data_IF_340207630569
#
_entry.id   IF_340207630569
#
_cell.length_a   1.000
_cell.length_b   1.000
_cell.length_c   1.000
_cell.angle_alpha   90.00
_cell.angle_beta   90.00
_cell.angle_gamma   90.00
#
_symmetry.space_group_name_H-M   'P 1'
#
loop_
_entity.id
_entity.type
_entity.pdbx_description
1 polymer ?
#
# COMPACT_ATOMS: atom_id res chain seq x y z
N UNK A 1 -8.05 0.49 12.50
CA UNK A 1 -7.34 -0.66 12.96
C UNK A 1 -8.72 -1.72 11.58
N UNK A 2 -8.46 -1.29 10.13
CA UNK A 2 -9.02 -2.04 9.37
C UNK A 2 -8.48 -3.01 8.39
N UNK A 3 -6.97 -3.19 8.23
CA UNK A 3 -6.70 -4.49 7.90
C UNK A 3 -6.92 -5.93 8.45
N UNK A 4 -7.17 -6.78 7.53
CA UNK A 4 -7.26 -7.96 7.69
C UNK A 4 -6.69 -8.93 8.37
N UNK A 5 -5.35 -8.81 7.80
CA UNK A 5 -3.95 -9.31 8.33
C UNK A 5 -3.43 -8.06 8.50
N UNK A 6 -2.77 -8.50 9.58
CA UNK A 6 -1.44 -7.48 10.53
C UNK A 6 -0.48 -7.42 9.76
N UNK A 7 0.31 -6.65 10.24
CA UNK A 7 1.62 -6.49 9.28
C UNK A 7 2.48 -7.83 9.34
N UNK A 8 2.85 -8.06 11.08
CA UNK A 8 3.24 -9.24 11.46
C UNK A 8 2.48 -10.63 10.53
N UNK A 9 1.44 -11.25 10.26
CA UNK A 9 0.26 -12.17 10.04
C UNK A 9 1.06 -12.31 7.92
N UNK A 10 1.23 -10.90 7.58
CA UNK A 10 1.48 -10.63 6.26
C UNK A 10 2.68 -11.62 5.73
N UNK A 11 3.51 -10.36 6.51
CA UNK A 11 5.29 -10.97 6.50
C UNK A 11 5.52 -12.28 6.44
N UNK A 12 4.57 -13.33 7.82
CA UNK A 12 5.04 -14.83 8.46
C UNK A 12 4.09 -15.42 7.01
N UNK A 13 3.16 -15.41 6.26
CA UNK A 13 2.30 -15.92 5.85
C UNK A 13 3.02 -15.92 4.23
N UNK A 14 3.17 -14.85 3.76
CA UNK A 14 4.05 -14.46 2.37
C UNK A 14 5.71 -15.10 2.43
N UNK A 15 6.18 -14.90 3.43
CA UNK A 15 7.50 -16.36 3.63
C UNK A 15 7.32 -17.24 3.67
N UNK A 16 6.36 -18.21 3.96
CA UNK A 16 6.29 -19.49 3.37
C UNK A 16 6.16 -19.46 2.10
N UNK A 17 5.66 -18.74 1.15
CA UNK A 17 5.24 -18.72 -0.20
C UNK A 17 6.85 -18.18 -1.58
N UNK A 18 7.31 -17.80 -0.77
CA UNK A 18 8.57 -16.29 -1.04
C UNK A 18 9.56 -16.24 -0.55
N UNK A 19 10.72 -16.46 -1.05
CA UNK A 19 11.64 -16.08 -0.15
C UNK A 19 11.89 -14.18 -0.04
N UNK A 20 11.79 -13.83 1.21
CA UNK A 20 11.78 -12.60 1.25
C UNK A 20 13.59 -12.25 1.27
N UNK A 21 13.86 -10.75 1.23
CA UNK A 21 15.37 -10.01 0.94
C UNK A 21 15.32 -8.95 1.23
N UNK A 22 16.15 -8.32 1.64
CA UNK A 22 16.23 -7.05 2.31
C UNK A 22 16.00 -5.93 1.28
N UNK A 23 15.20 -5.20 1.37
CA UNK A 23 14.78 -4.06 -0.16
C UNK A 23 13.82 -4.42 -0.48
N UNK A 24 12.99 -5.85 -0.28
CA UNK A 24 11.87 -6.19 -0.79
C UNK A 24 10.69 -4.98 -0.25
N UNK A 25 9.59 -5.27 -0.91
CA UNK A 25 8.54 -3.98 -0.65
C UNK A 25 7.28 -4.78 -0.08
N UNK A 26 6.23 -4.98 0.51
CA UNK A 26 4.91 -5.83 0.83
C UNK A 26 4.24 -4.33 0.75
N UNK A 27 3.27 -4.47 -0.25
CA UNK A 27 2.02 -3.56 -0.28
C UNK A 27 0.64 -3.59 0.29
N UNK A 28 0.63 -3.36 1.56
CA UNK A 28 -0.71 -4.04 2.38
C UNK A 28 -1.90 -4.06 2.29
N UNK A 29 -2.29 -3.44 0.94
CA UNK A 29 -3.88 -3.10 0.50
C UNK A 29 -3.84 -2.00 0.67
N UNK A 30 -5.70 -1.37 0.48
CA UNK A 30 -5.88 -0.33 0.62
C UNK A 30 -7.33 -0.96 1.03
N UNK A 31 -8.36 0.60 2.18
CA UNK A 31 -9.81 0.33 2.14
C UNK A 31 -10.22 0.71 0.85
N UNK A 32 -11.45 0.66 2.09
CA UNK A 32 -12.65 0.99 0.27
C UNK A 32 -12.68 2.22 0.07
N UNK A 33 -13.53 2.40 -1.11
CA UNK A 33 -13.52 4.17 -1.56
C UNK A 33 -12.33 3.83 -2.96
N UNK A 34 -11.68 3.37 -3.20
CA UNK A 34 -11.64 3.14 -4.60
C UNK A 34 -12.44 3.73 -5.73
N UNK A 35 -11.23 4.68 -6.59
CA UNK A 35 -11.98 4.67 -7.84
C UNK A 35 -11.11 5.01 -9.17
N UNK A 36 -12.25 5.04 -10.24
CA UNK A 36 -11.09 5.33 -11.51
C UNK A 36 -10.66 6.90 -11.55
N UNK A 37 -9.92 6.85 -12.26
CA UNK A 37 -9.07 8.44 -12.23
C UNK A 37 -8.50 8.81 -14.12
N UNK A 38 -8.43 9.49 -14.16
CA UNK A 38 -8.81 10.39 -15.79
C UNK A 38 -7.39 11.01 -15.76
N UNK A 39 -6.63 10.93 -16.86
CA UNK A 39 -5.41 12.59 -17.64
C UNK A 39 -5.83 13.36 -17.13
N UNK A 40 -4.55 14.36 -16.45
CA UNK A 40 -5.29 15.14 -15.85
C UNK A 40 -5.71 15.59 -14.44
N UNK A 41 -5.18 14.47 -13.55
CA UNK A 41 -5.90 14.20 -12.48
C UNK A 41 -4.83 13.90 -11.76
N UNK A 42 -5.38 14.92 -10.14
CA UNK A 42 -4.39 15.23 -9.14
C UNK A 42 -4.60 14.24 -7.99
N UNK A 43 -4.03 13.04 -7.59
CA UNK A 43 -3.89 12.29 -6.47
C UNK A 43 -3.06 12.94 -5.57
N UNK A 44 -3.65 12.65 -4.10
CA UNK A 44 -3.33 12.93 -2.46
C UNK A 44 -2.93 11.64 -1.75
N UNK A 45 -2.62 11.03 -1.82
CA UNK A 45 -2.31 9.88 -0.58
C UNK A 45 -1.22 10.47 1.15
N UNK A 46 -1.74 9.91 2.33
CA UNK A 46 -1.33 10.28 3.12
C UNK A 46 -1.28 9.21 4.28
N UNK A 47 0.05 8.60 4.97
CA UNK A 47 0.03 8.05 6.10
C UNK A 47 0.63 8.54 7.31
N UNK A 48 -0.65 8.81 8.30
CA UNK A 48 0.13 9.60 9.58
C UNK A 48 1.56 9.12 9.98
N UNK A 49 2.80 10.06 10.17
CA UNK A 49 3.65 9.73 10.70
C UNK A 49 5.08 9.24 9.59
N UNK A 50 4.32 9.11 8.45
CA UNK A 50 5.51 8.52 7.40
C UNK A 50 5.24 9.39 6.21
N UNK A 51 4.44 9.77 5.64
CA UNK A 51 4.34 10.98 4.39
C UNK A 51 3.31 11.16 3.78
N UNK A 52 3.33 12.34 3.38
CA UNK A 52 2.47 12.74 2.51
C UNK A 52 3.15 12.38 0.09
N UNK A 53 2.08 12.33 -0.29
CA UNK A 53 2.44 11.42 -1.49
C UNK A 53 1.24 12.33 -2.38
N UNK A 54 2.20 12.93 -3.72
CA UNK A 54 1.32 13.76 -4.53
C UNK A 54 1.49 13.00 -5.90
N UNK A 55 0.20 12.79 -6.52
CA UNK A 55 0.81 12.17 -8.04
C UNK A 55 -0.11 12.90 -9.23
N UNK A 56 0.55 13.57 -9.99
CA UNK A 56 -0.59 14.10 -11.15
C UNK A 56 -0.45 12.96 -12.24
N UNK A 57 -1.53 12.65 -12.77
CA UNK A 57 -1.97 11.66 -14.09
C UNK A 57 -1.67 12.35 -15.43
N UNK A 58 -0.46 12.51 -16.26
CA UNK A 58 0.29 12.92 -17.69
C UNK A 58 -0.21 12.27 -18.27
#
# INVERSE_FOLDING_TARGET
NQMIWKVPETIAYLSELFTLSAGDLIFSGTPSGVGAIQRGDQMRGCVEGVAELKVKVV
#
